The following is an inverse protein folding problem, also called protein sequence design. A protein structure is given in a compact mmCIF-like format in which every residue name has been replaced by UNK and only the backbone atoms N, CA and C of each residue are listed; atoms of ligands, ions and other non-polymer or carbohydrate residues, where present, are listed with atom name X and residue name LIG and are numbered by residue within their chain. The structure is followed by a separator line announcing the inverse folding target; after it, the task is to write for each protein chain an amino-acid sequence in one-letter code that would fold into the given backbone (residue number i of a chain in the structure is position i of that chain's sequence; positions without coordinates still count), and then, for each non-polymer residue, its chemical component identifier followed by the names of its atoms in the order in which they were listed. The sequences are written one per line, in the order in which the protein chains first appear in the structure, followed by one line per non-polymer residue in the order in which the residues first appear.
data_IF_931802342028
#
_entry.id   IF_931802342028
#
_cell.length_a   1.000
_cell.length_b   1.000
_cell.length_c   1.000
_cell.angle_alpha   90.00
_cell.angle_beta   90.00
_cell.angle_gamma   90.00
#
_symmetry.space_group_name_H-M   'P 1'
#
loop_
_entity.id
_entity.type
_entity.pdbx_description
1 polymer ?
#
# COMPACT_ATOMS: atom_id res chain seq x y z
N UNK A 1 7.47 -12.48 7.92
CA UNK A 1 6.73 -13.70 7.31
C UNK A 1 7.68 -14.90 7.53
N UNK A 2 7.34 -16.56 8.11
CA UNK A 2 8.10 -17.22 8.44
C UNK A 2 8.44 -18.15 6.74
N UNK A 3 9.31 -19.17 6.58
CA UNK A 3 9.50 -19.74 5.44
C UNK A 3 8.66 -21.23 5.03
N UNK A 4 7.71 -21.44 6.79
CA UNK A 4 6.62 -22.27 6.39
C UNK A 4 5.46 -21.38 6.30
N UNK A 5 5.17 -20.14 6.80
CA UNK A 5 3.68 -19.30 6.15
C UNK A 5 3.99 -19.08 4.50
N UNK A 6 5.05 -19.41 4.19
CA UNK A 6 4.99 -18.71 2.56
C UNK A 6 5.25 -19.73 1.90
N UNK A 7 5.54 -21.21 2.48
CA UNK A 7 5.32 -22.47 2.05
C UNK A 7 3.38 -22.37 1.64
N UNK A 8 2.83 -22.41 2.64
CA UNK A 8 1.37 -22.66 2.92
C UNK A 8 0.60 -22.15 1.90
N UNK A 9 1.01 -21.05 1.88
CA UNK A 9 0.15 -20.13 1.54
C UNK A 9 0.49 -19.97 0.27
N UNK A 10 1.47 -20.49 -1.10
CA UNK A 10 1.52 -20.95 -2.12
C UNK A 10 1.17 -22.31 -2.84
N UNK A 11 1.31 -23.30 -1.62
CA UNK A 11 -0.06 -24.17 -1.79
C UNK A 11 -1.79 -24.18 -1.66
N UNK A 12 -1.96 -23.40 -1.00
CA UNK A 12 -3.19 -22.74 -1.09
C UNK A 12 -3.73 -22.10 -2.71
N UNK A 13 -2.73 -21.24 -3.05
CA UNK A 13 -2.85 -20.38 -4.46
C UNK A 13 -2.68 -21.23 -5.55
N UNK A 14 -1.99 -22.45 -5.20
CA UNK A 14 -1.84 -23.40 -6.39
C UNK A 14 -3.34 -24.34 -6.02
N UNK A 15 -3.55 -24.53 -5.09
CA UNK A 15 -4.95 -25.64 -5.08
C UNK A 15 -6.23 -24.46 -5.32
N UNK A 16 -5.99 -22.96 -5.63
CA UNK A 16 -6.91 -22.36 -5.54
C UNK A 16 -6.67 -22.46 -7.10
N UNK A 17 -5.78 -22.96 -7.91
CA UNK A 17 -5.42 -22.41 -9.74
C UNK A 17 -5.43 -21.45 -10.06
N UNK A 18 -4.66 -20.43 -8.91
CA UNK A 18 -4.08 -19.05 -9.20
C UNK A 18 -2.66 -19.14 -9.51
N UNK A 19 -1.55 -19.73 -9.12
CA UNK A 19 -0.37 -20.23 -9.08
C UNK A 19 -0.10 -21.71 -10.00
N UNK A 20 0.80 -21.80 -10.92
CA UNK A 20 1.65 -22.96 -10.99
C UNK A 20 2.63 -23.03 -10.77
N UNK A 21 3.25 -24.39 -10.45
CA UNK A 21 5.05 -24.60 -10.41
C UNK A 21 5.00 -25.38 -11.67
N UNK A 22 6.34 -24.26 -12.10
CA UNK A 22 6.74 -24.75 -13.39
C UNK A 22 7.97 -25.93 -13.78
N UNK A 23 8.18 -26.34 -14.41
CA UNK A 23 9.52 -27.86 -14.58
C UNK A 23 10.41 -27.13 -13.94
N UNK A 24 10.78 -25.84 -14.07
CA UNK A 24 11.96 -25.21 -13.31
C UNK A 24 12.07 -25.13 -12.27
N UNK A 25 10.83 -25.62 -11.23
CA UNK A 25 10.68 -25.06 -9.88
C UNK A 25 10.23 -23.78 -9.50
N UNK A 26 9.77 -22.98 -10.26
CA UNK A 26 9.32 -21.42 -10.60
C UNK A 26 8.17 -21.45 -10.29
N UNK A 27 7.43 -20.51 -9.47
CA UNK A 27 6.17 -20.13 -9.37
C UNK A 27 5.54 -19.05 -10.18
N UNK A 28 4.19 -19.72 -11.04
CA UNK A 28 4.13 -18.45 -12.12
C UNK A 28 2.78 -18.30 -11.85
N UNK A 29 1.82 -17.16 -12.42
CA UNK A 29 0.41 -17.20 -12.35
C UNK A 29 -0.37 -17.70 -13.42
N UNK A 30 -1.24 -18.46 -13.51
CA UNK A 30 -2.02 -18.74 -14.12
C UNK A 30 -2.53 -17.47 -14.99
N UNK A 31 -3.41 -17.76 -16.16
CA UNK A 31 -4.40 -16.88 -16.71
C UNK A 31 -5.36 -16.37 -15.55
N UNK A 32 -6.14 -17.80 -14.74
CA UNK A 32 -7.01 -16.64 -13.96
C UNK A 32 -6.63 -16.04 -12.70
N UNK A 33 -5.09 -16.20 -12.38
CA UNK A 33 -4.17 -15.55 -11.45
C UNK A 33 -3.67 -14.17 -12.21
N UNK A 34 -3.52 -13.94 -13.03
CA UNK A 34 -3.48 -12.95 -13.92
C UNK A 34 -4.29 -11.96 -13.72
N UNK A 35 -5.78 -12.32 -14.09
CA UNK A 35 -7.13 -12.06 -14.35
C UNK A 35 -7.69 -11.62 -12.64
N UNK A 36 -7.43 -12.25 -11.64
CA UNK A 36 -7.66 -11.50 -10.03
C UNK A 36 -6.37 -10.42 -9.72
N UNK A 37 -5.52 -10.51 -10.26
CA UNK A 37 -4.12 -9.45 -9.93
C UNK A 37 -4.61 -7.91 -10.56
N UNK A 38 -5.35 -8.40 -11.52
CA UNK A 38 -6.07 -6.99 -12.36
C UNK A 38 -6.94 -6.51 -12.05
N UNK A 39 -7.89 -7.06 -11.09
CA UNK A 39 -9.27 -6.99 -10.67
C UNK A 39 -8.85 -6.25 -9.29
N UNK A 40 -7.66 -6.92 -8.83
CA UNK A 40 -7.24 -5.88 -7.66
C UNK A 40 -6.31 -4.71 -7.59
N UNK A 41 -5.90 -4.40 -8.92
CA UNK A 41 -5.41 -3.40 -9.33
C UNK A 41 -5.85 -2.44 -8.66
N UNK A 42 -7.17 -1.99 -8.77
CA UNK A 42 -7.90 -1.04 -8.08
C UNK A 42 -8.10 -0.50 -6.69
N UNK A 43 -7.86 -1.33 -5.94
CA UNK A 43 -8.32 -1.70 -4.89
C UNK A 43 -6.60 -1.19 -4.05
N UNK A 44 -5.32 -1.69 -5.02
CA UNK A 44 -3.97 -1.65 -4.71
C UNK A 44 -3.85 0.09 -4.80
N UNK A 45 -4.19 0.74 -5.69
CA UNK A 45 -3.94 1.98 -6.09
C UNK A 45 -5.08 2.88 -5.39
N UNK A 46 -5.99 2.27 -4.80
CA UNK A 46 -6.91 3.00 -4.09
C UNK A 46 -6.26 3.00 -2.00
N UNK A 47 -5.45 1.97 -1.59
CA UNK A 47 -4.65 1.86 -0.25
C UNK A 47 -3.54 2.85 -0.51
N UNK A 48 -2.95 2.64 -1.90
CA UNK A 48 -1.47 3.96 -1.85
C UNK A 48 -1.75 5.06 -1.74
N UNK A 49 -3.33 5.83 -2.35
CA UNK A 49 -3.54 7.21 -2.03
C UNK A 49 -4.07 7.23 -0.54
N UNK A 50 -4.46 6.20 0.19
CA UNK A 50 -5.33 6.51 1.60
C UNK A 50 -3.94 6.58 1.71
N UNK A 51 -2.99 5.93 1.99
CA UNK A 51 -1.80 6.19 3.01
C UNK A 51 -1.28 7.35 2.44
N UNK A 52 -0.57 7.98 1.45
CA UNK A 52 -0.46 9.22 1.42
C UNK A 52 -1.34 10.36 1.87
N UNK A 53 -2.75 10.41 1.79
CA UNK A 53 -3.86 11.02 2.62
C UNK A 53 -3.18 11.13 3.91
N UNK A 54 -2.68 10.15 4.65
CA UNK A 54 -2.62 9.79 6.08
C UNK A 54 -1.08 10.64 6.20
N UNK A 55 0.33 10.05 5.51
CA UNK A 55 1.24 10.50 5.47
C UNK A 55 1.38 12.46 5.37
N UNK A 56 0.15 13.07 4.55
CA UNK A 56 -0.15 14.25 4.68
C UNK A 56 -0.81 14.62 5.61
N UNK A 57 -0.53 14.41 6.90
CA UNK A 57 -0.60 15.07 8.20
C UNK A 57 -0.75 16.31 8.30
N UNK A 58 -1.49 16.64 9.31
CA UNK A 58 -2.05 18.41 8.83
C UNK A 58 -0.58 19.43 9.41
N UNK A 59 -0.16 19.76 8.02
CA UNK A 59 1.07 20.90 7.98
C UNK A 59 0.45 21.74 7.00
N UNK A 60 -0.50 22.57 6.63
CA UNK A 60 -0.66 23.58 6.54
C UNK A 60 -2.12 24.46 6.61
N UNK A 61 -2.05 24.52 8.03
CA UNK A 61 -3.27 25.52 8.62
C UNK A 61 -2.91 26.31 9.79
N UNK A 62 -1.73 26.12 10.32
CA UNK A 62 -1.31 27.23 11.54
C UNK A 62 -1.57 28.54 10.75
N UNK A 63 -2.25 29.23 10.97
CA UNK A 63 -2.45 31.00 10.41
C UNK A 63 -0.76 31.30 11.22
N UNK A 64 0.11 32.11 10.67
CA UNK A 64 0.97 32.91 10.69
C UNK A 64 0.83 33.85 12.14
N UNK A 65 0.50 32.97 12.90
CA UNK A 65 0.63 34.09 14.50
C UNK A 65 1.77 33.57 15.04
N UNK A 66 2.78 34.51 14.87
CA UNK A 66 3.70 35.16 15.74
C UNK A 66 4.65 35.58 15.08
N UNK A 67 4.73 36.19 14.06
CA UNK A 67 5.88 37.53 13.73
C UNK A 67 5.63 38.95 13.20
N UNK A 68 4.37 39.61 13.65
CA UNK A 68 3.95 40.80 13.85
C UNK A 68 3.27 41.29 14.93
N UNK A 69 4.43 41.94 16.22
CA UNK A 69 4.10 43.06 16.61
C UNK A 69 5.73 42.69 17.97
N UNK A 70 6.15 43.15 17.20
CA UNK A 70 7.59 44.18 18.05
C UNK A 70 7.29 45.38 18.50
N UNK A 71 7.36 45.95 19.17
CA UNK A 71 7.18 47.01 19.56
C UNK A 71 6.67 47.78 18.77
N UNK A 72 5.21 48.49 19.42
CA UNK A 72 5.08 50.03 19.39
C UNK A 72 3.16 49.67 20.41
N UNK A 73 3.70 49.72 21.69
CA UNK A 73 2.52 50.88 21.84
C UNK A 73 3.05 51.34 23.46
N UNK A 74 3.50 52.72 23.82
CA UNK A 74 3.21 53.20 24.88
C UNK A 74 2.40 52.56 25.84
N UNK A 75 2.50 52.50 27.04
CA UNK A 75 1.86 53.10 28.30
C UNK A 75 2.67 52.42 29.76
#
# INVERSE_FOLDING_TARGET
MSSSVLRQRLLELIDAGLVHQTPENLYALTELGRDAREALRPLSRWSDRWAAALDEGPADTAPPCASVLEASDCF
#
